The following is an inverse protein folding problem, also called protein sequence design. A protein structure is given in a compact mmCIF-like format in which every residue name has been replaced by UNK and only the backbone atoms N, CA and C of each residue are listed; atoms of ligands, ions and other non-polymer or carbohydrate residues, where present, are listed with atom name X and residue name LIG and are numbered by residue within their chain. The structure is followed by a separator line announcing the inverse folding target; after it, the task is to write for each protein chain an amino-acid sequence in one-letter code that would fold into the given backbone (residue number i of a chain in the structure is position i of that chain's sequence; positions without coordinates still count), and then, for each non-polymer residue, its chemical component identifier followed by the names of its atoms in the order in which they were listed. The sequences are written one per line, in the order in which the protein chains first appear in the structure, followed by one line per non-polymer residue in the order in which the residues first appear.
data_IF_431371326604
#
_entry.id   IF_431371326604
#
_cell.length_a   1.000
_cell.length_b   1.000
_cell.length_c   1.000
_cell.angle_alpha   90.00
_cell.angle_beta   90.00
_cell.angle_gamma   90.00
#
_symmetry.space_group_name_H-M   'P 1'
#
loop_
_entity.id
_entity.type
_entity.pdbx_description
1 polymer ?
#
# COMPACT_ATOMS: atom_id res chain seq x y z
N UNK A 1 12.65 -6.50 3.69
CA UNK A 1 11.80 -5.25 3.37
C UNK A 1 10.73 -5.52 2.15
N UNK A 2 11.18 -6.35 1.14
CA UNK A 2 10.46 -7.30 0.03
C UNK A 2 9.15 -7.88 0.74
N UNK A 3 9.40 -8.84 1.58
CA UNK A 3 8.38 -9.69 2.07
C UNK A 3 6.96 -8.77 2.96
N UNK A 4 7.93 -7.44 3.26
CA UNK A 4 6.97 -6.54 4.03
C UNK A 4 6.03 -6.13 3.13
N UNK A 5 6.35 -5.31 2.25
CA UNK A 5 5.78 -4.94 1.11
C UNK A 5 5.02 -5.72 0.48
N UNK A 6 5.28 -7.03 -0.13
CA UNK A 6 4.43 -7.53 -0.85
C UNK A 6 3.07 -8.06 0.48
N UNK A 7 3.26 -8.12 1.59
CA UNK A 7 2.05 -8.49 3.03
C UNK A 7 1.67 -7.19 3.07
N UNK A 8 1.99 -5.50 2.64
CA UNK A 8 0.80 -4.65 2.91
C UNK A 8 0.39 -4.37 1.54
N UNK A 9 1.19 -4.73 0.42
CA UNK A 9 0.16 -4.93 -0.41
C UNK A 9 -0.84 -5.84 -0.87
N UNK A 10 -0.61 -7.30 -0.30
CA UNK A 10 -1.97 -7.64 -0.24
C UNK A 10 -2.94 -7.53 0.51
N UNK A 11 -2.80 -6.98 1.76
CA UNK A 11 -3.51 -6.33 2.94
C UNK A 11 -4.56 -5.07 2.19
N UNK A 12 -3.75 -4.34 1.52
CA UNK A 12 -4.69 -3.25 1.14
C UNK A 12 -5.45 -3.78 -0.18
N UNK A 13 -4.52 -4.72 -1.04
CA UNK A 13 -6.04 -5.53 -1.71
C UNK A 13 -7.03 -6.21 -0.95
N UNK A 14 -6.87 -6.88 -0.27
CA UNK A 14 -7.88 -7.75 0.79
C UNK A 14 -9.26 -6.18 1.09
N UNK A 15 -8.35 -5.53 2.14
CA UNK A 15 -9.17 -4.11 2.70
C UNK A 15 -10.03 -3.56 1.15
N UNK A 16 -9.39 -3.43 0.36
CA UNK A 16 -10.06 -2.65 -0.98
C UNK A 16 -11.31 -3.96 -1.22
N UNK A 17 -11.22 -5.28 -1.87
CA UNK A 17 -11.93 -6.20 -2.01
C UNK A 17 -13.04 -6.44 -0.75
N UNK A 18 -12.55 -5.63 0.48
CA UNK A 18 -14.00 -5.97 1.41
C UNK A 18 -15.06 -4.70 1.06
N UNK A 19 -14.37 -3.27 0.81
CA UNK A 19 -14.70 -2.08 0.48
C UNK A 19 -15.99 -2.37 -0.58
N UNK A 20 -15.13 -2.98 -1.72
CA UNK A 20 -16.61 -3.15 -3.27
C UNK A 20 -17.36 -4.33 -2.42
N UNK A 21 -17.29 -5.18 -2.31
CA UNK A 21 -18.37 -5.99 -1.50
C UNK A 21 -19.39 -5.76 -0.76
N UNK A 22 -19.12 -4.55 0.26
CA UNK A 22 -19.96 -4.12 1.04
C UNK A 22 -20.77 -3.32 0.50
N UNK A 23 -20.07 -2.24 -0.37
CA UNK A 23 -20.96 -1.19 -1.08
C UNK A 23 -21.89 -2.00 -2.29
N UNK A 24 -21.50 -3.62 -2.89
CA UNK A 24 -22.12 -4.16 -3.11
C UNK A 24 -24.08 -4.48 -2.73
N UNK A 25 -23.31 -5.15 -1.48
CA UNK A 25 -24.68 -5.64 -0.70
C UNK A 25 -25.27 -4.45 0.12
N UNK A 26 -24.57 -3.19 0.15
CA UNK A 26 -25.70 -2.17 0.11
C UNK A 26 -26.59 -1.74 -0.91
N UNK A 27 -25.88 -1.74 -2.14
CA UNK A 27 -27.02 -0.89 -3.30
C UNK A 27 -27.70 -2.09 -3.13
N UNK A 28 -27.71 -3.62 -2.94
CA UNK A 28 -28.81 -4.75 -2.86
C UNK A 28 -29.56 -4.70 -1.96
N UNK A 29 -29.25 -4.11 -0.17
CA UNK A 29 -30.38 -3.78 0.51
C UNK A 29 -30.87 -2.59 0.38
N UNK A 30 -30.43 -1.63 0.11
CA UNK A 30 -31.13 -0.19 0.07
C UNK A 30 -31.84 -0.38 -1.07
N UNK A 31 -31.79 -1.20 -2.23
CA UNK A 31 -32.44 -0.84 -3.71
C UNK A 31 -34.78 -0.93 -3.28
N UNK A 32 -34.64 -1.88 -2.18
CA UNK A 32 -36.37 -1.76 -1.32
C UNK A 32 -36.43 -0.92 -0.26
N UNK A 33 -35.46 -0.50 0.33
CA UNK A 33 -35.53 -0.30 1.63
C UNK A 33 -35.46 0.90 1.94
N UNK A 34 -36.76 1.62 2.57
CA UNK A 34 -37.20 3.21 2.58
C UNK A 34 -37.48 3.20 4.34
N UNK A 35 -37.42 4.15 4.64
CA UNK A 35 -37.61 4.64 6.32
C UNK A 35 -36.36 4.97 6.44
N UNK A 36 -36.60 5.89 7.66
CA UNK A 36 -35.74 6.20 9.06
C UNK A 36 -34.29 5.30 9.32
N UNK A 37 -35.12 4.05 9.00
CA UNK A 37 -33.80 3.27 9.43
C UNK A 37 -32.46 3.02 8.54
N UNK A 38 -33.01 3.17 7.41
CA UNK A 38 -32.32 3.08 5.92
C UNK A 38 -31.46 4.14 6.00
N UNK A 39 -31.90 5.25 6.18
CA UNK A 39 -31.15 6.72 6.37
C UNK A 39 -29.89 6.32 7.66
N UNK A 40 -30.27 5.75 8.54
CA UNK A 40 -29.36 5.70 9.79
C UNK A 40 -28.50 4.75 9.34
N UNK A 41 -28.16 3.66 9.06
CA UNK A 41 -27.89 2.67 8.07
C UNK A 41 -26.81 3.65 7.03
N UNK A 42 -27.29 4.19 6.15
CA UNK A 42 -26.33 4.99 5.18
C UNK A 42 -25.51 5.70 5.78
N UNK A 43 -26.13 6.50 7.06
CA UNK A 43 -24.78 7.15 7.88
C UNK A 43 -24.06 6.24 8.61
N UNK A 44 -24.24 5.00 8.90
CA UNK A 44 -23.26 4.28 9.59
C UNK A 44 -22.20 3.89 8.75
N UNK A 45 -22.85 3.39 7.65
CA UNK A 45 -22.19 2.75 6.56
C UNK A 45 -21.07 4.07 5.79
N UNK A 46 -21.99 5.15 5.57
CA UNK A 46 -20.41 5.88 4.84
C UNK A 46 -19.25 6.79 6.12
N UNK A 47 -20.08 6.63 7.36
CA UNK A 47 -18.66 6.47 7.95
C UNK A 47 -17.66 5.08 8.16
N UNK A 48 -18.00 4.38 7.95
CA UNK A 48 -17.14 3.19 8.11
C UNK A 48 -16.63 3.16 6.42
N UNK A 49 -17.22 3.29 5.78
CA UNK A 49 -16.14 3.81 4.49
C UNK A 49 -15.65 5.05 4.29
N UNK A 50 -15.69 5.95 5.31
CA UNK A 50 -14.61 6.78 5.64
C UNK A 50 -13.43 6.39 6.44
N UNK A 51 -13.61 6.01 7.17
CA UNK A 51 -12.51 4.73 7.70
C UNK A 51 -11.76 3.77 7.31
N UNK A 52 -12.56 3.02 6.85
CA UNK A 52 -11.20 1.93 5.95
C UNK A 52 -10.96 2.83 4.73
N UNK A 53 -11.05 4.25 4.30
CA UNK A 53 -10.54 4.43 3.24
C UNK A 53 -8.92 5.09 3.96
N UNK A 54 -9.13 5.51 5.14
CA UNK A 54 -8.09 5.83 5.71
C UNK A 54 -6.86 4.88 6.19
N UNK A 55 -7.41 3.51 6.41
CA UNK A 55 -6.64 2.28 6.59
C UNK A 55 -5.64 1.94 5.17
N UNK A 56 -7.25 2.25 4.17
CA UNK A 56 -6.11 1.64 2.78
C UNK A 56 -5.14 2.76 2.30
N UNK A 57 -5.14 4.02 2.85
CA UNK A 57 -4.55 5.27 2.52
C UNK A 57 -2.96 5.09 2.98
N UNK A 58 -3.32 4.61 4.45
CA UNK A 58 -2.05 4.66 5.16
C UNK A 58 -0.94 3.07 5.19
N UNK A 59 -2.12 1.75 4.73
CA UNK A 59 -0.95 0.76 3.83
C UNK A 59 -0.91 1.18 2.34
N UNK A 60 -0.87 1.95 1.85
CA UNK A 60 -0.62 2.44 0.44
C UNK A 60 0.80 3.15 0.79
N UNK A 61 0.82 4.19 1.49
CA UNK A 61 1.50 5.30 1.91
C UNK A 61 3.04 4.25 2.52
N UNK A 62 2.78 2.84 3.73
CA UNK A 62 3.68 2.40 4.11
C UNK A 62 4.63 1.52 2.87
N UNK A 63 3.51 0.94 2.02
CA UNK A 63 3.91 0.35 0.47
C UNK A 63 5.29 0.81 -0.16
N UNK A 64 4.70 2.49 0.01
CA UNK A 64 5.54 3.24 -1.17
C UNK A 64 6.71 3.35 -0.40
N UNK A 65 6.50 4.02 0.59
CA UNK A 65 8.01 4.22 1.83
C UNK A 65 8.90 2.84 1.68
N UNK A 66 8.16 1.22 1.77
CA UNK A 66 9.25 0.40 2.10
C UNK A 66 9.59 0.01 0.46
N UNK A 67 9.16 0.13 -0.57
CA UNK A 67 9.92 -0.12 -2.17
C UNK A 67 10.78 1.01 -2.38
N UNK A 68 10.40 2.63 -1.68
CA UNK A 68 11.53 3.56 -1.71
C UNK A 68 12.75 3.64 -0.86
N UNK A 69 12.98 2.90 0.07
CA UNK A 69 13.24 2.31 0.69
C UNK A 69 14.36 1.24 0.26
N UNK A 70 13.72 -0.15 -0.80
CA UNK A 70 14.49 -0.51 -0.77
C UNK A 70 15.84 -0.28 -2.36
N UNK A 71 14.76 0.63 -2.77
CA UNK A 71 15.47 1.29 -4.43
C UNK A 71 16.81 1.98 -3.87
N UNK A 72 16.50 2.66 -2.56
CA UNK A 72 17.65 3.51 -2.15
C UNK A 72 18.69 2.82 -1.77
N UNK A 73 18.81 1.94 -0.91
CA UNK A 73 19.07 0.48 -0.64
C UNK A 73 20.12 0.16 -1.50
N UNK A 74 19.44 -0.33 -2.87
CA UNK A 74 20.35 -1.12 -3.85
C UNK A 74 20.72 0.01 -4.56
N UNK A 75 20.85 1.52 -5.04
CA UNK A 75 21.07 2.59 -5.20
C UNK A 75 22.81 2.73 -4.73
N UNK A 76 22.15 2.59 -3.29
CA UNK A 76 23.71 3.12 -2.20
C UNK A 76 24.85 1.67 -2.41
N UNK A 77 24.36 0.64 -2.63
CA UNK A 77 25.42 -0.82 -2.89
C UNK A 77 25.64 -0.71 -4.06
N UNK A 78 24.77 -0.52 -5.22
CA UNK A 78 25.82 -0.28 -6.65
C UNK A 78 26.77 1.10 -6.45
N UNK A 79 26.58 1.93 -6.01
CA UNK A 79 27.46 3.08 -5.52
C UNK A 79 28.50 2.69 -5.16
N UNK A 80 28.81 2.36 -4.05
CA UNK A 80 29.80 1.60 -3.18
C UNK A 80 30.71 0.44 -4.44
N UNK A 81 29.96 -0.55 -4.64
CA UNK A 81 30.51 -1.88 -5.24
C UNK A 81 31.20 -0.69 -6.63
N UNK A 82 30.57 -0.21 -7.33
CA UNK A 82 30.95 0.82 -8.13
C UNK A 82 32.40 1.85 -7.62
N UNK A 83 32.68 2.25 -6.73
CA UNK A 83 33.71 2.78 -6.25
C UNK A 83 34.38 2.23 -6.01
N UNK A 84 34.13 0.53 -4.92
CA UNK A 84 35.34 -0.12 -4.88
C UNK A 84 35.95 -0.77 -5.85
N UNK A 85 35.06 -1.06 -6.95
CA UNK A 85 35.85 -1.63 -8.61
C UNK A 85 36.57 -0.49 -9.10
N UNK A 86 35.90 0.87 -8.97
CA UNK A 86 37.05 1.79 -9.19
C UNK A 86 38.41 2.09 -8.49
N UNK A 87 38.42 1.65 -7.26
CA UNK A 87 39.44 2.10 -6.74
C UNK A 87 40.65 0.24 -7.06
N UNK A 88 40.15 -0.56 -6.83
CA UNK A 88 40.65 -1.81 -7.36
C UNK A 88 41.24 -1.65 -8.76
N UNK A 89 40.29 -0.69 -9.61
CA UNK A 89 41.48 -1.08 -11.04
C UNK A 89 41.96 0.22 -10.58
N UNK A 90 42.42 1.02 -9.85
CA UNK A 90 42.97 2.44 -9.74
C UNK A 90 44.43 1.68 -9.12
N UNK A 91 44.32 0.40 -8.50
CA UNK A 91 45.69 0.06 -7.38
C UNK A 91 46.02 -1.42 -8.27
N UNK A 92 45.50 -1.81 -9.27
CA UNK A 92 45.69 -2.77 -10.11
C UNK A 92 46.53 -2.78 -11.12
N UNK A 93 45.79 -1.21 -11.63
CA UNK A 93 46.59 -0.77 -13.08
C UNK A 93 47.49 0.03 -12.71
N UNK A 94 48.29 0.34 -11.28
CA UNK A 94 48.95 1.57 -11.28
C UNK A 94 50.63 1.01 -11.26
N UNK A 95 51.28 -0.76 -11.58
CA UNK A 95 52.05 -1.15 -12.40
C UNK A 95 52.22 -1.10 -13.82
#
# INVERSE_FOLDING_TARGET
MQQAATRIEDSAGIVKGLQSNLDGHKSSLMSGWAGNASVSFDKIFNEFQTEMTKVRTALDGMHQKLVHTKITYESTEQEQDDAVNKINQLLNGGT
#
